data_IF_800444597965
#
_entry.id   IF_800444597965
#
_cell.length_a   1.000
_cell.length_b   1.000
_cell.length_c   1.000
_cell.angle_alpha   90.00
_cell.angle_beta   90.00
_cell.angle_gamma   90.00
#
_symmetry.space_group_name_H-M   'P 1'
#
loop_
_entity.id
_entity.type
_entity.pdbx_description
1 polymer ?
#
# COMPACT_ATOMS: atom_id res chain seq x y z
N UNK A 1 2.16 9.52 13.28
CA UNK A 1 0.79 9.74 12.79
C UNK A 1 0.27 8.39 12.56
N UNK A 2 -0.85 8.55 12.54
CA UNK A 2 -1.30 7.09 12.25
C UNK A 2 -1.77 6.83 11.10
N UNK A 3 -1.25 5.88 10.11
CA UNK A 3 -1.13 5.76 9.17
C UNK A 3 -2.03 4.23 8.69
N UNK A 4 -3.49 4.08 8.24
CA UNK A 4 -4.55 3.49 7.99
C UNK A 4 -4.73 2.89 6.36
N UNK A 5 -4.59 1.83 6.56
CA UNK A 5 -4.12 1.04 4.81
C UNK A 5 -5.66 -0.17 5.15
N UNK A 6 -6.50 0.79 4.02
CA UNK A 6 -8.28 0.43 4.03
C UNK A 6 -8.37 -0.72 2.95
N UNK A 7 -9.77 -1.59 3.06
CA UNK A 7 -9.82 -3.14 2.19
C UNK A 7 -10.11 -2.23 1.01
N UNK A 8 -10.71 -0.65 1.03
CA UNK A 8 -10.58 -0.29 -0.27
C UNK A 8 -9.29 0.16 -1.37
N UNK A 9 -8.20 -0.06 -0.70
CA UNK A 9 -7.06 0.07 -1.97
C UNK A 9 -6.60 1.92 -1.22
N UNK A 10 -7.50 2.11 -0.13
CA UNK A 10 -6.33 3.90 0.45
C UNK A 10 -5.85 3.53 1.59
N UNK A 11 -4.67 4.65 1.36
CA UNK A 11 -3.78 4.95 2.20
C UNK A 11 -4.12 6.17 2.94
N UNK A 12 -4.44 6.27 4.20
CA UNK A 12 -4.78 7.33 5.18
C UNK A 12 -3.61 7.40 6.11
N UNK A 13 -4.07 9.18 6.33
CA UNK A 13 -2.73 9.35 7.27
C UNK A 13 -3.50 10.26 8.03
N UNK A 14 -3.63 9.90 9.11
CA UNK A 14 -4.59 10.45 10.64
C UNK A 14 -3.12 11.54 11.85
N UNK A 15 -3.83 12.35 11.79
CA UNK A 15 -3.29 13.10 13.11
C UNK A 15 -3.57 12.34 14.71
N UNK A 16 -2.13 12.14 14.84
CA UNK A 16 -2.46 11.33 16.39
C UNK A 16 -2.99 11.64 17.31
N UNK A 17 -3.44 13.28 17.40
CA UNK A 17 -3.74 13.87 18.78
C UNK A 17 -5.25 13.86 18.38
N UNK A 18 -5.63 14.33 17.12
CA UNK A 18 -7.36 14.71 17.13
C UNK A 18 -7.89 13.44 16.09
N UNK A 19 -7.00 12.53 15.13
CA UNK A 19 -7.86 11.82 14.62
C UNK A 19 -8.28 12.01 13.03
N UNK A 20 -7.78 13.60 12.89
CA UNK A 20 -8.29 14.30 11.33
C UNK A 20 -7.24 13.85 10.24
N UNK A 21 -7.89 13.48 9.84
CA UNK A 21 -7.26 13.38 8.12
C UNK A 21 -6.39 14.51 7.86
N UNK A 22 -5.15 13.91 7.65
CA UNK A 22 -4.11 14.93 6.69
C UNK A 22 -4.22 14.66 5.24
N UNK A 23 -4.11 13.90 4.99
CA UNK A 23 -3.98 13.32 3.52
C UNK A 23 -4.13 11.96 3.45
N UNK A 24 -5.07 11.41 1.79
CA UNK A 24 -5.52 10.24 1.55
C UNK A 24 -5.04 9.81 0.34
N UNK A 25 -4.64 8.90 -0.30
CA UNK A 25 -3.79 8.24 -1.19
C UNK A 25 -4.35 6.92 -1.74
N UNK A 26 -4.91 7.24 -3.20
CA UNK A 26 -5.81 6.16 -3.99
C UNK A 26 -4.42 4.89 -4.47
N UNK A 27 -4.36 3.60 -4.01
CA UNK A 27 -3.50 2.88 -4.22
C UNK A 27 -3.52 2.42 -5.58
N UNK A 28 -4.96 2.25 -6.15
CA UNK A 28 -5.32 1.54 -7.74
C UNK A 28 -5.02 0.22 -7.30
N UNK A 29 -5.84 -0.48 -6.14
CA UNK A 29 -6.17 -1.89 -5.79
C UNK A 29 -7.55 -2.47 -6.80
N UNK A 30 -7.20 -3.31 -7.79
CA UNK A 30 -8.38 -4.08 -7.94
C UNK A 30 -9.32 -4.64 -7.25
N UNK A 31 -10.80 -4.09 -6.84
CA UNK A 31 -11.49 -4.52 -6.12
C UNK A 31 -11.89 -5.79 -5.74
N UNK A 32 -11.01 -7.25 -6.55
CA UNK A 32 -11.08 -8.17 -6.38
C UNK A 32 -9.39 -8.89 -6.07
N UNK A 33 -9.11 -8.07 -4.97
CA UNK A 33 -7.92 -8.71 -4.46
C UNK A 33 -7.89 -9.36 -2.77
N UNK A 34 -7.17 -10.31 -3.17
CA UNK A 34 -7.31 -11.53 -2.23
C UNK A 34 -6.93 -10.73 -0.89
N UNK A 35 -7.78 -10.43 -0.34
CA UNK A 35 -7.29 -9.46 1.25
C UNK A 35 -5.75 -9.84 2.26
N UNK A 36 -5.42 -9.51 1.21
CA UNK A 36 -3.42 -9.53 2.34
C UNK A 36 -3.82 -7.84 2.72
N UNK A 37 -4.20 -7.41 3.65
CA UNK A 37 -3.71 -6.10 4.10
C UNK A 37 -2.69 -5.83 5.22
N UNK A 38 -1.57 -5.83 4.08
CA UNK A 38 -0.10 -5.82 4.34
C UNK A 38 -0.38 -3.98 5.52
N UNK A 39 0.53 -4.32 6.61
CA UNK A 39 0.47 -2.86 7.58
C UNK A 39 1.61 -2.17 6.58
N UNK A 40 1.35 -1.09 6.70
CA UNK A 40 1.90 0.00 5.74
C UNK A 40 3.78 0.07 6.71
N UNK A 41 4.62 -0.43 6.37
CA UNK A 41 5.76 -0.27 6.63
C UNK A 41 6.84 1.31 6.68
N UNK A 42 6.92 1.96 7.50
CA UNK A 42 7.44 3.47 7.69
C UNK A 42 9.40 2.97 7.62
N UNK A 43 9.57 3.72 6.24
CA UNK A 43 11.04 4.07 6.51
C UNK A 43 11.63 5.10 5.90
N UNK A 44 12.08 6.03 6.42
CA UNK A 44 12.70 7.48 5.67
C UNK A 44 11.94 8.76 5.78
N UNK A 45 11.12 8.93 5.90
CA UNK A 45 10.11 9.59 5.81
C UNK A 45 8.60 8.90 5.12
N UNK A 46 8.84 7.71 4.14
CA UNK A 46 8.02 7.10 2.97
C UNK A 46 7.39 6.03 3.84
N UNK A 47 6.01 5.76 3.81
CA UNK A 47 5.10 5.02 4.08
C UNK A 47 4.99 3.82 2.87
N UNK A 48 5.35 2.53 2.97
CA UNK A 48 5.60 1.17 1.93
C UNK A 48 4.17 0.66 2.36
N UNK A 49 3.83 0.71 1.41
CA UNK A 49 2.42 -0.43 1.10
C UNK A 49 2.91 -1.52 0.40
N UNK A 50 2.52 -3.05 0.25
CA UNK A 50 2.73 -3.51 -0.62
C UNK A 50 0.73 -4.10 -0.97
N UNK A 51 0.30 -4.12 -2.30
CA UNK A 51 -0.79 -4.48 -2.52
C UNK A 51 -0.87 -6.14 -3.21
N UNK A 52 -1.68 -6.16 -3.14
CA UNK A 52 -2.16 -7.66 -3.70
C UNK A 52 -2.31 -7.97 -5.06
N UNK A 53 -2.14 -6.96 -6.07
CA UNK A 53 -1.79 -6.88 -7.39
C UNK A 53 -0.33 -7.40 -7.19
N UNK A 54 0.76 -7.43 -6.59
CA UNK A 54 1.90 -8.02 -6.99
C UNK A 54 2.46 -6.39 -6.94
N UNK A 55 2.05 -5.18 -6.48
CA UNK A 55 2.87 -3.81 -6.75
C UNK A 55 3.12 -3.10 -5.42
N UNK A 56 4.32 -2.65 -4.97
CA UNK A 56 4.64 -2.05 -3.94
C UNK A 56 4.42 -0.45 -4.09
N UNK A 57 3.94 0.46 -3.02
CA UNK A 57 3.91 1.40 -3.43
C UNK A 57 4.60 2.01 -2.41
N UNK A 58 5.38 3.73 -2.94
CA UNK A 58 6.20 4.30 -1.64
C UNK A 58 5.13 5.43 -1.64
N UNK A 59 4.72 5.98 -0.11
CA UNK A 59 4.39 7.26 -0.46
C UNK A 59 4.86 8.45 0.77
N UNK A 60 5.13 9.42 0.34
CA UNK A 60 5.85 10.26 1.31
C UNK A 60 5.22 10.80 2.34
N UNK A 61 5.22 10.21 3.88
CA UNK A 61 4.74 10.68 4.79
C UNK A 61 4.35 12.08 5.47
N UNK A 62 4.85 12.52 4.41
CA UNK A 62 4.57 14.22 4.87
C UNK A 62 3.08 15.09 4.12
N UNK A 63 3.29 14.30 2.89
CA UNK A 63 2.09 14.88 1.86
C UNK A 63 0.99 14.55 0.94
N UNK A 64 1.79 12.88 1.61
CA UNK A 64 0.43 11.99 0.84
C UNK A 64 0.51 11.70 -0.99
N UNK A 65 2.45 12.33 -1.29
CA UNK A 65 2.44 12.05 -2.49
C UNK A 65 3.05 10.63 -3.09
N UNK A 66 2.93 10.34 -4.15
CA UNK A 66 3.38 8.73 -4.28
C UNK A 66 4.75 9.55 -4.77
N UNK A 67 6.16 8.36 -4.20
CA UNK A 67 7.16 8.97 -4.53
C UNK A 67 7.48 7.54 -5.86
N UNK A 68 7.14 6.41 -5.51
CA UNK A 68 7.36 5.81 -6.73
C UNK A 68 6.10 4.24 -6.25
N UNK A 69 5.90 3.86 -7.76
CA UNK A 69 5.34 2.77 -7.76
C UNK A 69 5.89 1.60 -8.50
N UNK A 70 6.56 0.42 -7.65
CA UNK A 70 6.82 -0.50 -8.53
C UNK A 70 6.05 -2.19 -8.21
N UNK A 71 6.26 -2.90 -9.82
CA UNK A 71 5.58 -3.86 -9.68
C UNK A 71 6.82 -4.86 -9.32
N UNK A 72 6.44 -5.79 -8.04
CA UNK A 72 7.47 -6.63 -7.66
C UNK A 72 7.11 -7.94 -7.26
N UNK A 73 5.78 -8.11 -7.93
CA UNK A 73 5.44 -9.90 -8.47
C UNK A 73 4.63 -10.17 -9.39
N UNK A 74 5.38 -10.85 -10.50
CA UNK A 74 3.91 -11.38 -11.44
C UNK A 74 3.80 -12.61 -10.58
N UNK A 75 2.67 -12.55 -10.59
CA UNK A 75 2.22 -13.81 -9.86
C UNK A 75 2.91 -15.25 -10.27
N UNK A 76 3.73 -15.59 -10.30
CA UNK A 76 4.08 -16.69 -10.70
C UNK A 76 3.67 -17.86 -9.80
N UNK A 77 2.33 -18.33 -10.97
CA UNK A 77 1.61 -19.54 -10.67
C UNK A 77 2.25 -20.88 -10.69
N UNK A 78 2.58 -21.77 -9.82
CA UNK A 78 2.87 -23.05 -9.06
C UNK A 78 3.71 -23.35 -10.66
N UNK A 79 4.89 -23.20 -10.51
CA UNK A 79 6.38 -24.86 -11.09
C UNK A 79 5.55 -24.81 -12.37
N UNK A 80 5.67 -24.82 -12.88
CA UNK A 80 5.70 -26.16 -14.32
C UNK A 80 6.12 -27.34 -14.07
N UNK A 81 5.73 -28.35 -13.71
CA UNK A 81 6.47 -29.58 -13.70
C UNK A 81 6.13 -30.00 -15.28
N UNK A 82 7.12 -30.64 -16.14
CA UNK A 82 7.17 -30.68 -17.48
C UNK A 82 7.34 -31.93 -17.16
N UNK A 83 6.31 -32.97 -17.40
CA UNK A 83 6.44 -34.40 -17.02
C UNK A 83 7.49 -35.22 -18.40
#
# INVERSE_FOLDING_TARGET
MVLVHTSNGQLQALNETDGAVKWTVNLDMPALSLRGESAPATAYGAAIVGGDNGRVSAVLMQQGQMIWQQRISTATGRRKLTA
#
